data_IF_224421382328
#
_entry.id   IF_224421382328
#
_cell.length_a   1.000
_cell.length_b   1.000
_cell.length_c   1.000
_cell.angle_alpha   90.00
_cell.angle_beta   90.00
_cell.angle_gamma   90.00
#
_symmetry.space_group_name_H-M   'P 1'
#
loop_
_entity.id
_entity.type
_entity.pdbx_description
1 polymer ?
#
# COMPACT_ATOMS: atom_id res chain seq x y z
N UNK A 1 25.17 -15.05 -36.55
CA UNK A 1 24.08 -16.19 -35.65
C UNK A 1 24.46 -16.54 -34.38
N UNK A 2 23.89 -15.26 -33.32
CA UNK A 2 23.05 -15.58 -32.63
C UNK A 2 23.34 -16.38 -31.39
N UNK A 3 24.16 -15.35 -30.32
CA UNK A 3 24.55 -16.62 -28.53
C UNK A 3 23.06 -15.37 -28.76
N UNK A 4 22.38 -17.28 -27.42
CA UNK A 4 20.90 -17.39 -26.82
C UNK A 4 21.45 -16.28 -25.93
N UNK A 5 20.92 -15.74 -24.81
CA UNK A 5 20.34 -15.52 -24.09
C UNK A 5 19.57 -16.10 -22.99
N UNK A 6 20.06 -16.78 -22.24
CA UNK A 6 19.12 -17.79 -21.19
C UNK A 6 18.37 -16.46 -20.44
N UNK A 7 16.63 -16.56 -21.09
CA UNK A 7 15.55 -16.19 -19.92
C UNK A 7 15.77 -17.06 -18.67
N UNK A 8 16.07 -16.09 -16.98
CA UNK A 8 15.64 -16.42 -16.29
C UNK A 8 14.08 -16.70 -16.18
N UNK A 9 13.77 -17.78 -15.85
CA UNK A 9 11.82 -17.50 -15.41
C UNK A 9 11.90 -16.66 -14.08
N UNK A 10 10.81 -15.89 -14.72
CA UNK A 10 10.19 -15.25 -13.97
C UNK A 10 8.94 -15.58 -12.81
N UNK A 11 9.18 -16.45 -11.61
CA UNK A 11 8.37 -17.13 -11.57
C UNK A 11 7.33 -16.01 -10.83
N UNK A 12 6.28 -16.19 -11.75
CA UNK A 12 5.10 -14.60 -11.31
C UNK A 12 4.73 -14.93 -10.29
N UNK A 13 4.89 -14.52 -8.87
CA UNK A 13 4.36 -15.00 -7.91
C UNK A 13 2.76 -14.10 -7.53
N UNK A 14 1.64 -14.89 -7.46
CA UNK A 14 0.46 -14.15 -7.23
C UNK A 14 0.39 -12.89 -6.09
N UNK A 15 0.16 -11.66 -6.79
CA UNK A 15 -0.06 -10.38 -5.43
C UNK A 15 -1.53 -10.65 -4.57
N UNK A 16 -2.59 -11.61 -4.71
CA UNK A 16 -2.85 -11.95 -3.45
C UNK A 16 -1.95 -12.75 -2.73
N UNK A 17 -1.47 -13.65 -3.76
CA UNK A 17 -0.95 -14.82 -2.44
C UNK A 17 0.72 -13.76 -1.58
N UNK A 18 1.09 -12.62 -2.36
CA UNK A 18 1.85 -11.82 -1.82
C UNK A 18 1.41 -11.19 -0.62
N UNK A 19 0.08 -10.90 -0.63
CA UNK A 19 -0.50 -9.71 0.56
C UNK A 19 -1.37 -10.80 1.36
N UNK A 20 -1.42 -12.20 0.93
CA UNK A 20 -1.92 -12.93 2.30
C UNK A 20 -0.72 -13.47 2.92
N UNK A 21 0.54 -13.81 2.09
CA UNK A 21 1.73 -13.62 2.67
C UNK A 21 2.25 -13.11 3.44
N UNK A 22 1.74 -11.98 3.23
CA UNK A 22 2.46 -10.62 4.42
C UNK A 22 1.53 -10.15 5.87
N UNK A 23 0.57 -10.80 5.59
CA UNK A 23 -0.75 -10.61 6.30
C UNK A 23 -0.94 -12.43 7.12
N UNK A 24 -0.42 -12.83 6.80
CA UNK A 24 -0.27 -14.76 7.29
C UNK A 24 1.39 -14.48 8.25
N UNK A 25 2.14 -14.69 7.17
CA UNK A 25 3.54 -14.75 7.57
C UNK A 25 4.35 -13.77 8.03
N UNK A 26 4.50 -13.54 9.77
CA UNK A 26 5.47 -12.90 10.15
C UNK A 26 6.82 -13.08 9.94
N UNK A 27 7.04 -14.00 8.98
CA UNK A 27 8.49 -14.38 7.91
C UNK A 27 8.74 -13.58 7.18
N UNK A 28 9.31 -12.35 6.97
CA UNK A 28 10.08 -11.76 5.88
C UNK A 28 9.72 -10.28 6.16
N UNK A 29 9.42 -9.72 6.78
CA UNK A 29 9.77 -8.04 6.65
C UNK A 29 11.02 -7.63 7.53
N UNK A 30 11.78 -7.25 6.56
CA UNK A 30 13.06 -6.67 7.33
C UNK A 30 12.86 -6.29 8.53
N UNK A 31 13.80 -6.32 9.27
CA UNK A 31 13.52 -5.44 10.90
C UNK A 31 14.78 -5.37 10.94
N UNK A 32 15.14 -4.15 11.49
CA UNK A 32 16.35 -3.74 12.04
C UNK A 32 16.22 -2.84 13.69
N UNK A 33 16.02 -3.75 14.74
CA UNK A 33 15.51 -3.37 16.03
C UNK A 33 16.73 -2.04 16.61
N UNK A 34 16.74 -0.61 16.75
CA UNK A 34 17.58 0.02 17.57
C UNK A 34 17.06 0.23 19.18
N UNK A 35 18.46 0.19 20.02
CA UNK A 35 17.92 0.88 21.12
C UNK A 35 18.19 2.71 20.69
N UNK A 36 18.39 2.83 22.31
CA UNK A 36 18.37 4.33 22.06
C UNK A 36 19.76 5.04 21.56
N UNK A 37 20.83 4.56 22.18
CA UNK A 37 22.61 4.41 21.25
C UNK A 37 22.15 4.41 20.06
N UNK A 38 22.13 3.17 19.49
CA UNK A 38 22.41 2.67 18.07
C UNK A 38 21.18 3.64 17.49
N UNK A 39 19.97 4.03 17.75
CA UNK A 39 19.03 5.15 16.88
C UNK A 39 19.92 6.37 17.04
N UNK A 40 20.46 6.78 17.85
CA UNK A 40 21.76 8.24 17.63
C UNK A 40 22.33 8.60 16.60
N UNK A 41 23.04 7.30 16.93
CA UNK A 41 24.36 7.17 15.66
C UNK A 41 23.67 6.97 14.49
N UNK A 42 22.62 5.45 14.30
CA UNK A 42 22.15 5.24 12.72
C UNK A 42 21.63 6.49 12.08
N UNK A 43 21.05 7.46 12.57
CA UNK A 43 19.99 8.48 12.34
C UNK A 43 20.99 9.61 11.63
N UNK A 44 22.80 9.97 11.83
CA UNK A 44 23.78 10.05 11.09
C UNK A 44 24.56 9.46 10.27
N UNK A 45 23.78 8.27 9.86
CA UNK A 45 24.38 7.14 8.70
C UNK A 45 23.24 7.04 7.38
N UNK A 46 23.34 8.41 7.04
CA UNK A 46 22.46 8.22 5.24
C UNK A 46 22.58 7.23 4.58
N UNK A 47 23.87 7.02 3.87
CA UNK A 47 24.16 5.78 3.04
C UNK A 47 23.41 4.67 3.82
N UNK A 48 23.90 3.91 4.94
CA UNK A 48 22.77 2.95 5.06
C UNK A 48 21.23 3.25 5.23
N UNK A 49 21.16 4.04 5.51
CA UNK A 49 19.75 4.09 5.64
C UNK A 49 18.91 3.95 4.39
N UNK A 50 19.29 4.41 3.27
CA UNK A 50 19.21 4.57 2.57
C UNK A 50 19.56 3.04 1.69
N UNK A 51 20.48 2.46 1.85
CA UNK A 51 20.65 0.69 2.06
C UNK A 51 19.77 0.00 2.01
N UNK A 52 19.25 0.29 3.61
CA UNK A 52 18.16 0.02 4.04
C UNK A 52 17.12 -0.29 3.34
N UNK A 53 16.85 1.03 3.02
CA UNK A 53 15.10 1.69 2.42
C UNK A 53 15.44 1.03 1.08
N UNK A 54 16.46 0.98 0.29
CA UNK A 54 16.67 0.33 -1.14
C UNK A 54 15.89 -1.44 -0.98
N UNK A 55 16.46 -1.64 0.14
CA UNK A 55 15.61 -2.89 0.23
C UNK A 55 14.42 -3.10 0.75
N UNK A 56 13.55 -2.61 1.16
CA UNK A 56 12.45 -2.43 1.40
C UNK A 56 11.16 -2.84 -0.07
N UNK A 57 10.54 -4.17 0.35
CA UNK A 57 9.66 -4.66 -0.87
C UNK A 57 8.50 -3.13 -0.95
N UNK A 58 7.97 -2.76 -2.54
CA UNK A 58 7.65 -1.76 -2.69
C UNK A 58 6.12 -2.48 -3.29
N UNK A 59 4.93 -2.41 -2.72
CA UNK A 59 3.88 -2.99 -2.31
C UNK A 59 2.64 -1.93 -3.16
N UNK A 60 2.49 -1.48 -4.17
CA UNK A 60 1.80 -1.11 -5.08
C UNK A 60 0.55 -1.27 -5.66
N UNK A 61 -0.88 -0.82 -5.74
CA UNK A 61 -2.02 -1.43 -6.43
C UNK A 61 -1.63 -0.96 -7.57
N UNK A 62 -2.71 -1.58 -8.78
CA UNK A 62 -2.34 -1.42 -10.18
C UNK A 62 -4.02 -0.21 -10.46
N UNK A 63 -4.07 0.39 -11.29
CA UNK A 63 -5.17 0.85 -11.54
C UNK A 63 -6.30 -0.05 -11.81
N UNK A 64 -6.23 -0.92 -12.69
CA UNK A 64 -6.87 -1.88 -13.26
C UNK A 64 -7.58 -3.18 -11.70
N UNK A 65 -7.02 -2.84 -10.53
CA UNK A 65 -7.58 -3.49 -9.44
C UNK A 65 -8.38 -2.73 -8.82
N UNK A 66 -9.23 -1.61 -9.41
CA UNK A 66 -9.70 -0.45 -8.90
C UNK A 66 -11.58 -0.56 -9.48
N UNK A 67 -11.88 -0.36 -8.67
CA UNK A 67 -13.70 -0.31 -9.26
C UNK A 67 -13.85 0.54 -10.89
N UNK A 68 -14.40 -0.32 -12.04
CA UNK A 68 -13.85 0.59 -13.45
C UNK A 68 -14.86 2.45 -12.84
N UNK A 69 -14.60 3.25 -13.10
CA UNK A 69 -14.76 4.51 -12.96
C UNK A 69 -13.85 5.15 -12.13
N UNK A 70 -13.51 4.91 -10.89
CA UNK A 70 -13.02 4.80 -9.46
C UNK A 70 -11.71 6.06 -9.82
N UNK A 71 -10.87 5.87 -10.49
CA UNK A 71 -9.84 6.57 -11.76
C UNK A 71 -10.14 8.36 -11.09
N UNK A 72 -11.95 8.75 -11.56
CA UNK A 72 -12.27 10.04 -11.02
C UNK A 72 -12.07 10.62 -9.85
N UNK A 73 -11.76 9.72 -8.98
CA UNK A 73 -12.24 9.82 -7.43
C UNK A 73 -10.38 9.92 -7.06
N UNK A 74 -9.64 9.56 -7.79
CA UNK A 74 -7.68 9.54 -7.31
C UNK A 74 -7.43 11.21 -7.44
N UNK A 75 -6.19 11.61 -6.36
CA UNK A 75 -5.43 12.61 -6.96
C UNK A 75 -4.24 12.32 -7.69
N UNK A 76 -3.73 10.94 -7.55
CA UNK A 76 -2.82 10.78 -8.69
C UNK A 76 -3.09 9.00 -8.79
N UNK A 77 -2.88 9.27 -10.21
CA UNK A 77 -3.31 7.87 -10.81
C UNK A 77 -2.51 6.86 -10.84
N UNK A 78 -1.21 6.81 -9.97
CA UNK A 78 -0.63 6.00 -9.53
C UNK A 78 -0.08 6.07 -8.38
N UNK A 79 -1.14 6.41 -7.27
CA UNK A 79 -1.03 6.68 -5.59
C UNK A 79 -2.64 5.95 -5.62
N UNK A 80 -2.60 4.64 -5.17
CA UNK A 80 -4.18 3.98 -5.04
C UNK A 80 -4.26 3.08 -4.50
N UNK A 81 -5.56 3.00 -3.32
CA UNK A 81 -5.80 2.08 -2.03
C UNK A 81 -5.36 0.16 -2.41
N UNK A 82 -4.80 -0.26 -1.73
CA UNK A 82 -4.93 -1.65 -2.16
C UNK A 82 -6.01 -2.35 -1.44
N UNK A 83 -6.30 -3.10 -2.85
CA UNK A 83 -8.11 -3.62 -2.40
C UNK A 83 -8.37 -4.41 -1.15
N UNK A 84 -7.26 -5.11 -0.70
CA UNK A 84 -7.45 -5.91 0.61
C UNK A 84 -7.54 -4.56 1.75
N UNK A 85 -6.90 -3.59 1.87
CA UNK A 85 -6.80 -2.57 3.14
C UNK A 85 -7.71 -1.34 2.44
N UNK A 86 -8.52 -1.11 1.74
CA UNK A 86 -9.33 0.25 1.41
C UNK A 86 -10.32 0.32 1.81
N UNK A 87 -10.92 1.35 2.75
CA UNK A 87 -11.57 1.64 3.41
C UNK A 87 -13.22 1.54 2.29
N UNK A 88 -13.97 0.88 2.73
CA UNK A 88 -15.24 0.84 1.73
C UNK A 88 -16.30 1.76 2.44
N UNK A 89 -17.03 2.61 1.62
CA UNK A 89 -18.15 3.40 1.60
C UNK A 89 -19.23 2.76 1.92
N UNK A 90 -20.39 2.77 2.56
CA UNK A 90 -21.68 2.57 2.54
C UNK A 90 -22.40 3.27 0.80
N UNK A 91 -22.79 1.57 0.50
CA UNK A 91 -23.28 1.98 -0.74
C UNK A 91 -24.32 2.74 -0.76
N UNK A 92 -24.47 3.94 -1.64
CA UNK A 92 -25.82 5.24 -2.10
C UNK A 92 -26.71 4.50 -3.62
N UNK A 93 -27.91 4.18 -3.30
CA UNK A 93 -28.82 3.80 -4.33
C UNK A 93 -27.81 2.86 -5.21
N UNK A 94 -27.95 3.02 -6.74
CA UNK A 94 -27.06 2.24 -7.40
C UNK A 94 -25.49 2.26 -7.59
N UNK A 95 -25.52 3.28 -7.45
CA UNK A 95 -24.23 4.43 -7.64
C UNK A 95 -23.00 3.19 -7.30
N UNK A 96 -22.27 2.53 -8.06
CA UNK A 96 -21.17 1.53 -7.63
C UNK A 96 -20.09 2.24 -7.49
N UNK A 97 -19.74 3.57 -7.70
CA UNK A 97 -18.58 4.67 -7.27
C UNK A 97 -18.89 5.26 -6.08
N UNK A 98 -19.67 5.25 -5.44
CA UNK A 98 -20.27 5.57 -3.99
C UNK A 98 -19.68 4.92 -3.05
N UNK A 99 -19.28 3.58 -3.37
CA UNK A 99 -18.56 2.75 -2.07
C UNK A 99 -16.57 2.97 -2.11
N UNK A 100 -16.59 4.11 -2.97
CA UNK A 100 -15.14 4.16 -3.06
C UNK A 100 -14.54 5.19 -2.54
N UNK A 101 -13.33 5.75 -1.96
CA UNK A 101 -12.56 6.40 -1.58
C UNK A 101 -11.24 5.82 -1.21
N UNK A 102 -10.18 6.91 -1.65
CA UNK A 102 -8.65 6.65 -1.61
C UNK A 102 -8.32 6.83 -0.52
N UNK A 103 -8.22 5.60 0.39
CA UNK A 103 -8.33 5.48 1.33
C UNK A 103 -7.52 4.01 2.16
N UNK A 104 -7.49 3.60 2.90
CA UNK A 104 -6.64 2.47 3.26
C UNK A 104 -6.67 2.35 5.06
N UNK A 105 -7.37 1.32 5.53
CA UNK A 105 -6.97 0.52 7.56
C UNK A 105 -5.64 0.39 7.39
N UNK A 106 -4.69 1.44 8.36
CA UNK A 106 -3.39 0.72 8.45
C UNK A 106 -3.09 0.44 10.19
N UNK A 107 -2.80 -0.77 10.04
CA UNK A 107 -2.14 -1.07 11.86
C UNK A 107 -1.80 -0.58 12.52
N UNK A 108 -2.08 -0.47 13.90
CA UNK A 108 -1.17 -0.18 14.82
C UNK A 108 -0.52 -0.74 15.75
N UNK A 109 -0.38 -0.26 16.46
CA UNK A 109 1.07 -0.97 17.79
C UNK A 109 0.70 -2.36 18.15
N UNK A 110 1.16 -3.72 18.23
CA UNK A 110 0.84 -5.04 18.58
C UNK A 110 -0.04 -5.31 17.45
N UNK A 111 -0.23 -5.02 16.12
CA UNK A 111 -0.50 -5.45 15.52
C UNK A 111 -2.46 -5.13 15.08
N UNK A 112 -2.69 -4.44 15.78
CA UNK A 112 -4.18 -3.87 16.22
C UNK A 112 -4.41 -3.49 14.71
N UNK A 113 -5.54 -4.07 14.61
CA UNK A 113 -6.18 -3.81 13.31
C UNK A 113 -7.07 -2.61 13.03
N UNK A 114 -7.19 -1.87 11.94
CA UNK A 114 -7.82 -0.58 11.69
C UNK A 114 -8.07 0.13 12.35
N UNK A 115 -6.60 0.69 12.96
CA UNK A 115 -6.02 1.71 14.24
C UNK A 115 -6.17 2.92 13.25
N UNK A 116 -5.78 3.28 12.36
CA UNK A 116 -5.38 4.71 11.49
C UNK A 116 -6.03 4.17 10.22
N UNK A 117 -6.27 5.47 9.55
CA UNK A 117 -7.14 5.65 8.03
C UNK A 117 -6.10 6.05 7.42
N UNK A 118 -5.45 6.02 6.35
CA UNK A 118 -4.26 6.61 5.42
C UNK A 118 -5.24 6.74 4.32
N UNK A 119 -5.20 8.29 3.90
CA UNK A 119 -6.34 8.90 2.73
C UNK A 119 -5.27 9.56 2.17
N UNK A 120 -5.52 10.13 1.05
CA UNK A 120 -5.62 11.52 -0.06
C UNK A 120 -5.81 12.45 0.57
N UNK A 121 -5.84 13.54 0.22
CA UNK A 121 -6.02 14.73 0.80
C UNK A 121 -7.39 14.96 0.01
N UNK A 122 -8.64 15.53 0.46
CA UNK A 122 -9.50 15.39 -0.48
C UNK A 122 -9.81 16.33 -1.59
N UNK A 123 -10.19 16.35 -2.58
CA UNK A 123 -10.55 16.57 -3.71
C UNK A 123 -12.18 17.54 -4.01
N UNK A 124 -11.70 18.32 -4.23
CA UNK A 124 -13.61 18.79 -4.59
C UNK A 124 -14.62 18.10 -4.67
N UNK A 125 -14.51 17.12 -5.61
CA UNK A 125 -15.33 15.89 -6.03
C UNK A 125 -15.01 14.99 -5.16
N UNK A 126 -14.24 15.41 -4.06
CA UNK A 126 -14.15 13.61 -3.17
C UNK A 126 -14.20 14.14 -1.25
N UNK A 127 -14.95 15.43 -1.15
CA UNK A 127 -15.34 16.26 -0.08
C UNK A 127 -16.75 15.43 0.80
N UNK A 128 -17.17 14.99 0.32
CA UNK A 128 -18.18 14.18 0.62
C UNK A 128 -18.26 12.98 0.77
N UNK A 129 -17.07 12.33 0.07
CA UNK A 129 -16.60 11.02 0.65
C UNK A 129 -16.05 11.21 1.84
N UNK A 130 -15.04 11.81 2.31
CA UNK A 130 -14.02 12.02 2.96
C UNK A 130 -15.19 12.43 4.26
N UNK A 131 -16.26 13.07 4.40
CA UNK A 131 -16.95 12.68 5.37
C UNK A 131 -18.04 11.61 5.60
N UNK A 132 -18.18 10.93 4.45
CA UNK A 132 -19.06 9.88 4.58
C UNK A 132 -18.45 8.64 5.09
N UNK A 133 -16.66 8.62 5.29
CA UNK A 133 -15.77 7.87 6.00
C UNK A 133 -15.61 8.04 7.30
N UNK A 134 -15.82 9.55 7.85
CA UNK A 134 -15.88 9.86 9.09
C UNK A 134 -16.87 9.42 9.79
#
# INVERSE_FOLDING_TARGET
>A
MEFLRGDRPQSRMNKKKLFSTLYEFQTAVPSHPLNFSGLSTFCNEQSAIYEEYSGIPQVSAKMDELPPGAEVKNRFANVVPLPETRVPLAKINNDPLSEYINASYVRGPKNATKYYIACQAPMESTVTDFWRMI
#
